data_IF_375132158302
#
_entry.id   IF_375132158302
#
_cell.length_a   1.000
_cell.length_b   1.000
_cell.length_c   1.000
_cell.angle_alpha   90.00
_cell.angle_beta   90.00
_cell.angle_gamma   90.00
#
_symmetry.space_group_name_H-M   'P 1'
#
loop_
_entity.id
_entity.type
_entity.pdbx_description
1 polymer ?
#
# COMPACT_ATOMS: atom_id res chain seq x y z
N UNK A 1 -3.12 4.77 -13.20
CA UNK A 1 -2.48 5.08 -14.35
C UNK A 1 -1.36 3.94 -15.29
N UNK A 2 -1.42 4.85 -16.01
CA UNK A 2 -1.23 4.02 -17.53
C UNK A 2 0.43 3.90 -17.51
N UNK A 3 0.86 3.83 -16.13
CA UNK A 3 2.89 3.95 -16.72
C UNK A 3 3.47 2.51 -15.62
N UNK A 4 2.32 2.13 -14.89
CA UNK A 4 2.56 0.53 -14.21
C UNK A 4 2.50 -0.42 -15.01
N UNK A 5 3.88 -0.78 -15.56
CA UNK A 5 3.61 -2.32 -16.86
C UNK A 5 3.34 -3.47 -16.22
N UNK A 6 2.76 -4.10 -17.26
CA UNK A 6 2.05 -5.52 -16.77
C UNK A 6 2.84 -5.98 -16.22
N UNK A 7 4.14 -6.61 -16.47
CA UNK A 7 5.06 -6.60 -15.85
C UNK A 7 5.74 -6.68 -14.79
N UNK A 8 5.23 -5.73 -14.54
CA UNK A 8 6.11 -5.12 -12.96
C UNK A 8 5.62 -6.37 -11.98
N UNK A 9 6.97 -6.37 -10.78
CA UNK A 9 6.61 -7.42 -9.48
C UNK A 9 6.59 -6.34 -8.31
N UNK A 10 7.00 -5.59 -8.14
CA UNK A 10 6.38 -4.77 -7.54
C UNK A 10 6.83 -3.13 -7.31
N UNK A 11 5.64 -2.56 -6.62
CA UNK A 11 5.58 -1.15 -6.94
C UNK A 11 5.96 -0.43 -5.67
N UNK A 12 6.85 1.14 -5.61
CA UNK A 12 7.16 1.89 -5.01
C UNK A 12 5.68 2.61 -4.71
N UNK A 13 5.52 3.17 -3.48
CA UNK A 13 4.35 4.15 -3.35
C UNK A 13 4.02 5.15 -1.99
N UNK A 14 3.64 6.05 -1.97
CA UNK A 14 3.27 6.91 -1.12
C UNK A 14 1.84 6.64 -0.41
N UNK A 15 1.59 6.11 0.75
CA UNK A 15 0.52 6.10 1.23
C UNK A 15 0.02 6.78 1.97
N UNK A 16 -1.12 7.48 2.24
CA UNK A 16 -1.78 8.62 2.94
C UNK A 16 -3.04 7.75 3.79
N UNK A 17 -3.09 8.34 5.17
CA UNK A 17 -4.26 7.75 5.90
C UNK A 17 -4.48 9.52 5.88
N UNK A 18 -6.11 9.59 6.10
CA UNK A 18 -6.64 10.92 6.16
C UNK A 18 -7.82 10.71 6.47
N UNK A 19 -8.25 11.65 7.72
CA UNK A 19 -9.18 11.36 8.30
C UNK A 19 -9.78 10.84 9.22
N UNK A 20 -8.36 9.92 10.01
CA UNK A 20 -8.52 9.25 10.87
C UNK A 20 -9.61 8.58 11.94
N UNK A 21 -9.84 7.35 12.37
CA UNK A 21 -10.88 7.60 13.04
C UNK A 21 -10.33 7.15 14.66
N UNK A 22 -9.20 6.83 14.64
CA UNK A 22 -8.63 6.00 15.91
C UNK A 22 -7.26 5.96 15.88
N UNK A 23 -6.42 5.29 16.73
CA UNK A 23 -5.15 4.84 16.89
C UNK A 23 -4.92 3.48 15.59
N UNK A 24 -4.31 3.49 15.27
CA UNK A 24 -4.52 2.09 14.45
C UNK A 24 -2.98 2.15 12.98
N UNK A 25 -3.13 1.52 12.08
CA UNK A 25 -2.11 0.99 11.14
C UNK A 25 -2.94 1.13 9.68
N UNK A 26 -2.01 1.15 8.92
CA UNK A 26 -2.79 0.66 7.45
C UNK A 26 -1.46 -0.51 6.55
N UNK A 27 -1.59 -1.44 6.10
CA UNK A 27 -0.87 -2.74 5.41
C UNK A 27 -1.14 -2.56 3.92
N UNK A 28 0.26 -2.75 3.34
CA UNK A 28 0.03 -2.86 1.87
C UNK A 28 0.54 -4.28 1.40
N UNK A 29 0.20 -5.21 0.54
CA UNK A 29 0.42 -6.60 0.83
C UNK A 29 -0.37 -7.03 -0.91
N UNK A 30 0.66 -8.25 -1.28
CA UNK A 30 -0.06 -8.34 -2.21
C UNK A 30 -1.25 -9.12 -2.51
N UNK A 31 -2.10 -9.17 -3.22
CA UNK A 31 -3.40 -9.16 -3.24
C UNK A 31 -3.77 -10.87 -2.96
N UNK A 32 -3.07 -12.03 -3.55
CA UNK A 32 -3.38 -13.37 -3.25
C UNK A 32 -2.95 -14.02 -2.00
N UNK A 33 -2.88 -13.08 -1.03
CA UNK A 33 -3.09 -13.71 0.43
C UNK A 33 -4.06 -13.66 0.74
N UNK A 34 -4.62 -15.08 1.22
CA UNK A 34 -5.78 -15.45 1.95
C UNK A 34 -5.96 -14.56 3.63
N UNK A 35 -4.78 -13.92 4.18
CA UNK A 35 -4.77 -13.72 5.17
C UNK A 35 -3.70 -12.10 5.36
N UNK A 36 -4.44 -11.00 6.38
CA UNK A 36 -3.23 -9.77 6.08
C UNK A 36 -2.33 -10.01 6.99
N UNK A 37 -0.95 -10.09 6.27
CA UNK A 37 0.41 -10.27 7.34
C UNK A 37 0.40 -8.76 7.96
N UNK A 38 0.86 -8.94 8.93
CA UNK A 38 1.41 -8.55 10.56
C UNK A 38 2.54 -7.65 10.09
N UNK A 39 1.90 -6.42 9.37
CA UNK A 39 2.87 -5.40 8.59
C UNK A 39 2.15 -4.06 8.71
N UNK A 40 3.01 -2.99 9.18
CA UNK A 40 2.79 -1.92 9.66
C UNK A 40 3.18 -0.79 8.45
N UNK A 41 2.69 -0.26 7.37
CA UNK A 41 2.93 0.59 6.58
C UNK A 41 2.98 1.71 7.17
N UNK A 42 1.98 2.53 7.58
CA UNK A 42 1.55 3.98 7.88
C UNK A 42 0.78 3.80 9.41
N UNK A 43 1.30 4.59 9.95
CA UNK A 43 0.43 4.60 11.68
C UNK A 43 -0.10 6.12 12.06
N UNK A 44 -1.46 6.03 12.65
CA UNK A 44 -1.77 7.41 13.15
C UNK A 44 -2.14 6.92 14.54
N UNK A 45 -1.62 7.96 15.42
CA UNK A 45 -1.79 8.03 17.00
C UNK A 45 -3.30 8.74 17.74
N UNK A 46 -3.94 8.97 16.61
CA UNK A 46 -5.51 9.14 16.79
C UNK A 46 -6.20 9.71 16.32
N UNK A 47 -7.39 10.64 16.28
CA UNK A 47 -8.08 10.93 15.13
C UNK A 47 -8.16 11.75 14.45
N UNK A 48 -8.54 12.01 13.23
CA UNK A 48 -8.31 13.22 12.48
C UNK A 48 -7.11 13.76 11.67
N UNK A 49 -5.89 12.56 12.14
CA UNK A 49 -4.86 12.65 11.22
C UNK A 49 -4.51 12.64 9.89
N UNK A 50 -4.01 13.47 9.44
CA UNK A 50 -2.89 13.15 8.01
C UNK A 50 -1.50 12.61 8.00
N UNK A 51 -1.78 11.52 7.42
CA UNK A 51 0.01 10.76 8.02
C UNK A 51 -0.22 9.91 6.46
N UNK A 52 1.65 10.29 6.26
CA UNK A 52 1.86 9.39 5.06
C UNK A 52 3.36 8.93 5.39
N UNK A 53 2.86 7.45 4.52
CA UNK A 53 4.75 7.05 4.56
C UNK A 53 5.04 6.55 3.45
N UNK A 54 5.96 5.60 3.02
CA UNK A 54 6.54 5.30 1.46
C UNK A 54 6.47 3.60 2.09
N UNK A 55 6.30 3.06 0.89
CA UNK A 55 5.77 1.72 1.08
C UNK A 55 6.31 1.27 -0.18
N UNK A 56 7.35 0.15 -0.30
CA UNK A 56 7.45 -1.22 -1.21
C UNK A 56 6.98 -2.45 -1.33
N UNK A 57 5.73 -2.72 -2.02
CA UNK A 57 4.81 -3.84 -2.13
C UNK A 57 5.08 -4.86 -3.07
N UNK A 58 5.00 -5.99 -2.98
CA UNK A 58 5.04 -7.03 -4.05
C UNK A 58 3.76 -7.01 -4.81
N UNK A 59 3.76 -7.17 -6.05
CA UNK A 59 2.35 -7.51 -6.41
C UNK A 59 2.21 -9.12 -6.57
N UNK A 60 0.41 -9.23 -6.48
CA UNK A 60 0.41 -10.97 -7.16
C UNK A 60 0.92 -11.21 -8.51
N UNK A 61 0.63 -12.45 -8.65
CA UNK A 61 0.85 -13.12 -9.79
C UNK A 61 -0.29 -12.47 -11.00
N UNK A 62 -0.98 -12.24 -10.48
CA UNK A 62 -1.86 -11.21 -11.31
C UNK A 62 -1.73 -9.83 -11.47
N UNK A 63 -1.00 -9.33 -10.87
CA UNK A 63 -0.23 -7.79 -10.89
C UNK A 63 -1.01 -6.69 -10.08
N UNK A 64 -1.69 -7.68 -8.55
CA UNK A 64 -2.57 -6.86 -7.49
C UNK A 64 -2.12 -6.75 -6.52
N UNK A 65 -2.67 -6.19 -6.21
CA UNK A 65 -2.35 -5.62 -4.11
C UNK A 65 -3.61 -5.39 -3.78
N UNK A 66 -3.16 -5.62 -2.63
CA UNK A 66 -4.39 -5.31 -1.76
C UNK A 66 -4.22 -3.66 -0.32
N UNK A 67 -5.33 -3.49 0.00
CA UNK A 67 -4.97 -2.71 1.25
C UNK A 67 -5.61 -2.60 2.44
N UNK A 68 -5.26 -2.82 3.82
CA UNK A 68 -6.05 -2.77 5.31
C UNK A 68 -5.76 -2.03 5.31
N UNK A 69 -7.02 -1.32 6.31
CA UNK A 69 -7.03 0.12 7.89
C UNK A 69 -7.38 -0.99 8.67
N UNK A 70 -6.06 -1.17 9.85
CA UNK A 70 -7.01 -1.27 11.34
C UNK A 70 -8.02 -0.10 11.57
N UNK A 71 -8.13 1.20 11.23
CA UNK A 71 -9.21 1.71 11.36
C UNK A 71 -10.47 2.45 9.96
N UNK A 72 -11.10 3.60 10.71
CA UNK A 72 -11.67 3.73 9.70
C UNK A 72 -11.09 5.07 9.00
N UNK A 73 -10.89 5.58 7.56
CA UNK A 73 -10.12 6.23 7.17
C UNK A 73 -10.20 6.41 5.49
N UNK A 74 -9.95 7.86 5.20
CA UNK A 74 -10.00 7.83 3.92
C UNK A 74 -8.70 7.64 3.51
N UNK A 75 -8.45 6.73 2.41
CA UNK A 75 -7.05 6.29 1.48
C UNK A 75 -6.60 6.93 0.65
N UNK A 76 -5.65 7.43 0.26
CA UNK A 76 -4.72 8.08 -0.95
C UNK A 76 -3.52 7.42 -1.17
N UNK A 77 -3.45 6.98 -2.23
CA UNK A 77 -2.25 6.70 -2.46
C UNK A 77 -2.12 7.10 -4.07
N UNK A 78 -0.18 6.95 -3.92
CA UNK A 78 0.30 8.18 -5.09
C UNK A 78 1.25 6.62 -5.81
N UNK A 79 1.50 5.99 -6.64
CA UNK A 79 2.09 5.16 -7.43
C UNK A 79 3.55 6.15 -7.88
N UNK A 80 4.45 5.96 -7.41
CA UNK A 80 5.94 6.28 -7.05
C UNK A 80 7.38 5.67 -8.10
N UNK A 81 6.99 4.44 -8.58
CA UNK A 81 7.81 3.51 -9.42
C UNK A 81 7.12 2.42 -9.22
N UNK A 82 8.13 1.80 -9.99
CA UNK A 82 8.00 0.14 -10.35
C UNK A 82 9.21 -0.63 -10.26
N UNK A 83 9.47 -1.80 -10.07
CA UNK A 83 10.54 -3.05 -10.44
C UNK A 83 9.48 -3.95 -11.55
N UNK A 84 10.61 -4.52 -12.33
CA UNK A 84 10.26 -5.12 -13.42
C UNK A 84 11.37 -6.19 -13.46
N UNK A 85 11.25 -7.43 -13.98
CA UNK A 85 12.69 -8.39 -14.21
C UNK A 85 13.19 -7.90 -15.34
N UNK A 86 14.91 -7.95 -14.87
CA UNK A 86 15.94 -7.62 -16.10
C UNK A 86 15.45 -8.11 -17.14
N UNK A 87 15.99 -7.55 -18.70
CA UNK A 87 15.95 -8.37 -19.89
C UNK A 87 17.37 -8.82 -19.51
N UNK A 88 17.37 -10.12 -19.56
CA UNK A 88 18.86 -10.93 -20.13
C UNK A 88 18.79 -10.77 -21.48
#
# INVERSE_FOLDING_TARGET
PSMVPANALAVTQNIVVVNTSAIGYGTTYPANLVTVPLVSNVNASGAGQVRAAMALTRLSPSGELAYYTSMGTDLVVDVTGYFVQPSS
#
